data_IF_573416751173
#
_entry.id   IF_573416751173
#
_cell.length_a   1.000
_cell.length_b   1.000
_cell.length_c   1.000
_cell.angle_alpha   90.00
_cell.angle_beta   90.00
_cell.angle_gamma   90.00
#
_symmetry.space_group_name_H-M   'P 1'
#
loop_
_entity.id
_entity.type
_entity.pdbx_description
1 polymer ?
#
# COMPACT_ATOMS: atom_id res chain seq x y z
N UNK A 1 -15.29 -24.95 6.24
CA UNK A 1 -15.41 -23.99 7.01
C UNK A 1 -15.89 -23.14 6.48
N UNK A 2 -17.58 -22.24 6.43
CA UNK A 2 -17.50 -21.53 5.94
C UNK A 2 -16.88 -19.79 6.01
N UNK A 3 -16.83 -19.52 4.44
CA UNK A 3 -16.16 -18.01 4.64
C UNK A 3 -16.57 -17.31 4.83
N UNK A 4 -17.84 -16.87 5.90
CA UNK A 4 -18.71 -16.26 6.11
C UNK A 4 -18.78 -16.05 7.97
N UNK A 5 -17.96 -16.90 8.22
CA UNK A 5 -17.40 -17.23 10.02
C UNK A 5 -16.70 -15.98 10.49
N UNK A 6 -15.72 -15.45 8.97
CA UNK A 6 -14.90 -14.48 10.03
C UNK A 6 -14.78 -13.34 9.20
N UNK A 7 -15.66 -12.88 9.16
CA UNK A 7 -16.61 -11.43 9.08
C UNK A 7 -15.78 -10.79 10.51
N UNK A 8 -14.87 -9.53 10.33
CA UNK A 8 -14.88 -8.70 11.76
C UNK A 8 -14.19 -9.30 13.01
N UNK A 9 -13.45 -10.00 12.41
CA UNK A 9 -12.34 -10.58 13.56
C UNK A 9 -11.54 -9.28 13.98
N UNK A 10 -11.11 -7.86 13.55
CA UNK A 10 -10.59 -6.87 13.93
C UNK A 10 -11.59 -5.45 13.30
N UNK A 11 -11.68 -4.82 14.66
CA UNK A 11 -12.35 -3.69 14.32
C UNK A 11 -12.14 -2.84 14.91
N UNK A 12 -11.94 -1.71 14.16
CA UNK A 12 -11.81 -0.51 15.27
C UNK A 12 -9.93 0.03 14.78
N UNK A 13 -9.43 0.75 16.48
CA UNK A 13 -8.14 0.93 16.46
C UNK A 13 -7.46 -0.23 17.05
N UNK A 14 -6.20 -1.02 15.99
CA UNK A 14 -5.71 -1.95 16.53
C UNK A 14 -4.16 -1.69 16.35
N UNK A 15 -3.33 -2.59 17.29
CA UNK A 15 -2.10 -2.56 17.51
C UNK A 15 -1.69 -3.81 17.28
N UNK A 16 -0.24 -4.10 16.39
CA UNK A 16 0.40 -4.98 15.99
C UNK A 16 1.82 -5.25 16.90
N UNK A 17 1.48 -6.04 18.02
CA UNK A 17 2.90 -5.83 18.63
C UNK A 17 3.80 -6.33 18.21
N UNK A 18 5.02 -6.61 18.66
CA UNK A 18 6.47 -7.04 17.86
C UNK A 18 6.56 -8.90 18.75
N UNK A 19 5.57 -8.62 19.81
CA UNK A 19 5.56 -9.97 20.68
C UNK A 19 4.51 -10.11 21.30
N UNK A 20 3.73 -10.83 21.23
CA UNK A 20 2.80 -11.63 22.11
C UNK A 20 3.30 -12.72 23.55
N UNK A 21 2.29 -13.11 24.46
CA UNK A 21 2.86 -14.10 25.46
C UNK A 21 1.53 -15.22 25.22
N UNK A 22 2.24 -16.53 24.87
CA UNK A 22 1.47 -17.58 24.78
C UNK A 22 1.62 -18.26 25.75
N UNK A 23 0.68 -18.56 26.22
CA UNK A 23 0.68 -20.41 27.86
C UNK A 23 2.01 -19.54 28.19
N UNK A 24 3.00 -18.51 28.53
CA UNK A 24 3.93 -18.48 29.41
C UNK A 24 4.87 -18.15 28.68
N UNK A 25 4.75 -18.32 27.26
CA UNK A 25 6.04 -18.19 26.32
C UNK A 25 5.74 -16.77 25.58
N UNK A 26 6.88 -16.16 25.88
CA UNK A 26 7.35 -15.02 24.70
C UNK A 26 7.73 -15.28 23.33
N UNK A 27 6.65 -15.08 22.19
CA UNK A 27 6.76 -14.72 20.79
C UNK A 27 6.73 -13.84 20.31
N UNK A 28 7.88 -13.93 19.04
CA UNK A 28 7.91 -12.64 18.52
C UNK A 28 7.05 -12.93 17.15
N UNK A 29 6.57 -11.68 16.97
CA UNK A 29 5.63 -11.27 15.93
C UNK A 29 7.01 -10.59 14.71
N UNK A 30 7.14 -11.11 13.47
CA UNK A 30 7.95 -10.52 12.78
C UNK A 30 7.16 -10.30 11.25
N UNK A 31 6.07 -11.17 11.20
CA UNK A 31 5.54 -10.81 9.73
C UNK A 31 3.80 -10.79 9.54
N UNK A 32 3.22 -9.96 8.72
CA UNK A 32 2.11 -10.28 8.36
C UNK A 32 2.09 -10.95 6.94
N UNK A 33 1.40 -12.08 7.19
CA UNK A 33 1.10 -13.11 6.38
C UNK A 33 0.52 -12.83 4.97
N UNK A 34 0.44 -12.96 3.96
CA UNK A 34 -0.59 -12.98 2.69
C UNK A 34 -2.29 -12.69 3.07
N UNK A 35 -3.08 -11.98 2.48
CA UNK A 35 -4.29 -11.32 3.21
C UNK A 35 -4.26 -11.56 4.77
N UNK A 36 -3.10 -11.42 5.57
CA UNK A 36 -3.31 -11.57 7.07
C UNK A 36 -4.52 -10.17 7.51
N UNK A 37 -4.80 -10.04 7.23
CA UNK A 37 -5.88 -8.51 7.93
C UNK A 37 -6.59 -8.26 6.73
N UNK A 38 -6.94 -8.69 5.45
CA UNK A 38 -7.63 -8.18 4.32
C UNK A 38 -8.97 -8.49 5.00
N UNK A 39 -9.94 -7.48 4.04
CA UNK A 39 -11.62 -7.27 4.30
C UNK A 39 -11.95 -7.46 5.81
N UNK A 40 -11.28 -6.71 6.61
CA UNK A 40 -11.74 -6.16 8.08
C UNK A 40 -12.06 -5.19 8.41
N UNK A 41 -12.75 -4.40 9.23
CA UNK A 41 -13.38 -3.13 9.66
C UNK A 41 -12.66 -2.51 10.33
N UNK A 42 -10.96 -2.66 10.22
CA UNK A 42 -9.51 -2.01 11.11
C UNK A 42 -9.97 -0.26 10.60
N UNK A 43 -9.94 0.53 11.81
CA UNK A 43 -10.11 1.96 11.05
C UNK A 43 -8.75 2.72 11.68
N UNK A 44 -7.58 2.22 12.26
CA UNK A 44 -6.43 2.60 12.35
C UNK A 44 -5.51 1.10 12.67
N UNK A 45 -4.46 1.33 12.36
CA UNK A 45 -3.31 -0.15 12.26
C UNK A 45 -2.39 0.71 13.13
N UNK A 46 -1.86 0.32 14.35
CA UNK A 46 -0.11 0.48 14.22
C UNK A 46 0.52 -0.56 14.19
N UNK A 47 1.48 -0.43 13.72
CA UNK A 47 2.61 -1.42 13.45
C UNK A 47 4.10 -1.17 13.77
N UNK A 48 3.62 -1.90 15.26
CA UNK A 48 5.35 -2.01 16.13
C UNK A 48 6.57 -1.91 15.27
N UNK A 49 8.08 -1.61 15.77
CA UNK A 49 8.99 -1.79 15.65
C UNK A 49 9.50 -3.13 16.32
N UNK A 50 9.95 -4.15 15.12
CA UNK A 50 10.04 -5.44 15.21
C UNK A 50 9.59 -6.51 14.10
N UNK A 51 8.66 -5.98 13.64
CA UNK A 51 7.64 -6.33 12.47
C UNK A 51 8.72 -6.32 10.93
N UNK A 52 9.44 -7.32 10.36
CA UNK A 52 10.10 -7.66 9.35
C UNK A 52 9.39 -7.80 7.86
N UNK A 53 8.40 -8.09 7.81
CA UNK A 53 7.52 -7.98 6.20
C UNK A 53 6.14 -8.46 6.54
N UNK A 54 5.56 -7.27 5.28
CA UNK A 54 3.81 -7.21 5.46
C UNK A 54 3.78 -7.90 4.00
N UNK A 55 3.21 -8.81 4.28
CA UNK A 55 2.54 -9.64 3.08
C UNK A 55 1.69 -9.27 1.82
N UNK A 56 1.40 -10.08 0.81
CA UNK A 56 0.74 -9.27 -0.13
C UNK A 56 -0.92 -9.36 0.41
N UNK A 57 -1.22 -8.05 -0.53
CA UNK A 57 -2.90 -7.66 0.13
C UNK A 57 -3.13 -7.35 2.01
N UNK A 58 -2.24 -8.01 2.48
CA UNK A 58 -2.10 -8.33 4.37
C UNK A 58 -2.73 -7.12 4.94
N UNK A 59 -2.69 -5.72 4.39
CA UNK A 59 -4.19 -4.71 4.82
C UNK A 59 -5.19 -4.37 4.23
N UNK A 60 -5.36 -5.02 3.07
CA UNK A 60 -6.21 -4.13 1.40
C UNK A 60 -7.38 -4.37 2.30
N UNK A 61 -9.01 -3.28 1.47
CA UNK A 61 -9.88 -3.67 2.12
C UNK A 61 -10.65 -3.64 2.95
N UNK A 62 -9.78 -2.61 3.87
CA UNK A 62 -9.74 -2.30 5.15
C UNK A 62 -10.69 -0.55 5.28
N UNK A 63 -11.36 0.36 6.48
CA UNK A 63 -11.24 1.22 5.82
C UNK A 63 -10.57 2.16 6.70
N UNK A 64 -9.16 2.33 6.65
CA UNK A 64 -8.25 2.48 7.31
C UNK A 64 -8.73 4.34 7.08
N UNK A 65 -8.26 4.83 8.25
CA UNK A 65 -8.26 6.75 8.54
C UNK A 65 -6.85 7.21 8.78
N UNK A 66 -6.78 8.26 8.26
CA UNK A 66 -5.86 8.74 9.22
C UNK A 66 -4.01 8.52 8.25
N UNK A 67 -3.31 7.88 8.89
CA UNK A 67 -2.08 7.92 8.63
C UNK A 67 -1.43 5.95 9.01
N UNK A 68 -1.49 5.71 7.40
CA UNK A 68 -0.18 4.20 7.91
C UNK A 68 1.38 5.07 8.20
N UNK A 69 1.81 4.36 9.36
CA UNK A 69 3.06 4.16 9.70
C UNK A 69 3.37 3.01 9.46
N UNK A 70 5.10 2.95 8.78
CA UNK A 70 5.91 2.07 8.64
C UNK A 70 7.02 1.89 9.10
N UNK A 71 7.15 1.11 9.85
CA UNK A 71 8.77 0.83 10.32
C UNK A 71 9.88 1.03 10.44
N UNK A 72 11.08 0.89 11.02
CA UNK A 72 12.21 1.17 10.50
C UNK A 72 12.93 -0.19 10.22
N UNK A 73 12.04 -1.57 11.37
CA UNK A 73 12.39 -2.93 10.88
C UNK A 73 11.69 -3.82 9.11
N UNK A 74 10.93 -3.18 9.28
CA UNK A 74 10.09 -3.60 8.01
C UNK A 74 11.20 -3.76 6.98
N UNK A 75 11.37 -5.03 6.42
CA UNK A 75 12.51 -4.87 5.27
C UNK A 75 12.17 -5.49 3.93
N UNK A 76 10.79 -6.19 3.91
CA UNK A 76 9.91 -6.71 2.66
C UNK A 76 8.12 -6.28 2.84
N UNK A 77 7.95 -5.43 1.77
CA UNK A 77 6.40 -5.07 1.92
C UNK A 77 5.99 -6.08 0.08
N UNK A 78 4.45 -6.87 0.45
CA UNK A 78 4.52 -7.06 -1.06
C UNK A 78 3.55 -6.14 -1.44
N UNK A 79 3.03 -6.71 -3.11
CA UNK A 79 2.07 -5.86 -3.64
C UNK A 79 0.54 -6.23 -3.02
N UNK A 80 -0.26 -4.52 -3.21
CA UNK A 80 -1.47 -4.68 -2.98
C UNK A 80 -1.93 -4.31 -1.79
N UNK A 81 -1.04 -4.07 -0.71
CA UNK A 81 -0.73 -3.98 0.73
C UNK A 81 -2.01 -3.16 1.34
N UNK A 82 -2.47 -1.97 0.38
CA UNK A 82 -3.52 -1.06 0.60
C UNK A 82 -4.29 -0.86 -0.55
N UNK A 83 -4.92 -2.25 -1.28
CA UNK A 83 -5.57 -2.60 -2.33
C UNK A 83 -6.99 -1.88 -1.48
N UNK A 84 -8.08 -1.33 -2.31
CA UNK A 84 -9.29 -0.36 -1.66
C UNK A 84 -9.00 0.09 -0.60
N UNK A 85 -7.76 0.40 -0.02
CA UNK A 85 -8.00 0.89 1.71
C UNK A 85 -8.67 2.80 1.18
N UNK A 86 -9.87 2.96 1.00
CA UNK A 86 -10.14 4.06 0.33
C UNK A 86 -10.15 5.56 0.84
N UNK A 87 -10.38 5.05 2.41
CA UNK A 87 -9.73 6.64 3.12
C UNK A 87 -8.97 6.72 4.10
N UNK A 88 -7.95 6.48 3.82
CA UNK A 88 -6.63 5.98 4.09
C UNK A 88 -5.40 7.56 3.37
N UNK A 89 -5.28 8.79 4.31
CA UNK A 89 -4.65 9.91 3.84
C UNK A 89 -3.39 10.02 3.85
N UNK A 90 -2.82 9.21 4.58
CA UNK A 90 -1.18 9.62 4.47
C UNK A 90 -0.63 8.20 4.77
N UNK A 91 0.31 7.77 4.04
CA UNK A 91 1.41 7.25 4.44
C UNK A 91 2.98 7.75 4.17
N UNK A 92 3.42 6.78 5.77
CA UNK A 92 4.92 7.50 5.88
C UNK A 92 5.32 6.30 6.54
N UNK A 93 6.71 6.36 6.11
CA UNK A 93 8.04 5.33 5.92
C UNK A 93 8.85 6.16 7.38
N UNK A 94 9.27 5.27 8.63
CA UNK A 94 9.94 5.63 9.14
C UNK A 94 11.36 6.11 8.69
N UNK A 95 11.99 7.34 8.96
CA UNK A 95 12.98 7.38 8.24
C UNK A 95 14.63 6.91 8.44
N UNK A 96 14.82 6.43 9.57
CA UNK A 96 15.60 5.05 9.74
C UNK A 96 15.67 3.80 8.68
N UNK A 97 14.41 3.61 8.36
CA UNK A 97 14.04 2.38 7.20
C UNK A 97 14.89 2.44 6.36
N UNK A 98 15.99 1.39 6.53
CA UNK A 98 17.23 1.52 5.03
C UNK A 98 16.15 1.14 3.95
N UNK A 99 15.51 0.56 3.33
CA UNK A 99 14.80 -0.31 2.14
C UNK A 99 13.68 0.15 1.74
N UNK A 100 12.94 1.57 2.10
CA UNK A 100 11.60 2.17 2.08
C UNK A 100 12.03 3.77 2.58
N UNK A 101 11.44 4.11 1.49
CA UNK A 101 11.20 5.71 1.82
C UNK A 101 9.71 6.44 1.64
N UNK A 102 9.46 7.48 2.31
CA UNK A 102 8.48 8.37 1.63
C UNK A 102 8.65 9.84 1.67
N UNK A 103 9.73 9.98 0.68
CA UNK A 103 10.33 10.97 0.31
C UNK A 103 9.65 12.10 -0.05
N UNK A 104 9.83 13.40 0.15
CA UNK A 104 9.18 14.85 -0.30
C UNK A 104 7.98 14.34 0.64
N UNK A 105 7.24 13.82 0.99
CA UNK A 105 6.44 14.20 1.79
C UNK A 105 5.27 13.41 0.93
N UNK A 106 5.74 12.55 -0.12
CA UNK A 106 4.63 11.72 -1.26
C UNK A 106 3.76 10.91 -0.60
N UNK A 107 3.52 10.88 0.47
CA UNK A 107 2.29 9.97 1.00
C UNK A 107 2.19 8.81 0.07
N UNK A 108 3.60 7.87 -0.11
CA UNK A 108 3.76 7.03 -0.72
C UNK A 108 4.50 5.83 -0.07
N UNK A 109 4.82 4.53 -0.14
CA UNK A 109 5.95 3.67 0.06
C UNK A 109 6.53 3.39 -1.38
N UNK A 110 7.99 4.05 -1.20
CA UNK A 110 8.74 3.52 -1.97
C UNK A 110 9.89 2.86 -1.50
N UNK A 111 10.44 2.03 -2.95
CA UNK A 111 11.49 0.93 -2.87
C UNK A 111 12.66 1.60 -2.90
N UNK A 112 13.92 2.11 -1.92
CA UNK A 112 14.99 3.16 -2.50
C UNK A 112 15.64 2.34 -3.56
N UNK A 113 15.98 1.13 -3.29
CA UNK A 113 17.13 0.61 -4.56
C UNK A 113 16.73 0.19 -6.01
N UNK A 114 15.75 0.30 -5.84
CA UNK A 114 14.99 -0.01 -7.04
C UNK A 114 13.91 1.17 -7.92
N UNK A 115 14.11 2.66 -7.23
CA UNK A 115 12.94 3.78 -7.25
C UNK A 115 11.94 3.28 -7.70
N UNK A 116 11.05 2.29 -7.13
CA UNK A 116 9.87 1.68 -7.46
C UNK A 116 8.89 2.52 -6.26
N UNK A 117 7.42 2.85 -6.86
CA UNK A 117 7.05 3.14 -5.95
C UNK A 117 5.99 2.23 -5.66
N UNK A 118 5.78 1.25 -4.25
CA UNK A 118 4.95 0.03 -4.00
C UNK A 118 3.83 -0.16 -3.62
N UNK A 119 3.30 1.18 -2.64
CA UNK A 119 2.11 1.56 -2.26
C UNK A 119 1.80 3.34 -2.15
N UNK A 120 0.71 3.57 -2.85
CA UNK A 120 0.17 4.79 -2.19
C UNK A 120 -1.45 4.87 -1.88
N UNK A 121 -1.64 6.27 -1.97
CA UNK A 121 -2.74 6.65 -1.07
C UNK A 121 -3.80 7.74 -1.67
N UNK A 122 -5.06 7.83 -1.67
CA UNK A 122 -5.68 9.20 -2.35
C UNK A 122 -4.92 10.62 -2.25
N UNK A 123 -3.79 10.80 -1.67
CA UNK A 123 -3.33 12.20 -1.52
C UNK A 123 -1.79 12.00 -1.79
N UNK A 124 -1.42 10.57 -2.30
CA UNK A 124 0.20 10.49 -2.62
C UNK A 124 -0.09 11.52 -4.18
N UNK A 125 1.79 11.61 -4.02
CA UNK A 125 1.95 12.26 -4.93
C UNK A 125 3.69 11.26 -5.91
N UNK A 126 3.90 11.16 -6.89
CA UNK A 126 4.45 10.39 -7.57
C UNK A 126 6.06 11.47 -7.55
N UNK A 127 6.92 10.99 -6.69
CA UNK A 127 8.56 12.00 -6.73
C UNK A 127 9.10 11.82 -8.72
N UNK A 128 9.70 12.80 -8.41
CA UNK A 128 10.43 12.65 -9.48
C UNK A 128 11.91 11.82 -9.53
N UNK A 129 11.86 10.47 -10.49
CA UNK A 129 13.21 9.64 -10.54
C UNK A 129 12.66 8.51 -10.34
N UNK A 130 11.22 8.52 -9.65
CA UNK A 130 10.53 6.72 -9.91
C UNK A 130 10.69 6.57 -10.97
N UNK A 131 11.32 5.45 -11.07
CA UNK A 131 11.28 4.33 -12.88
C UNK A 131 9.94 3.50 -12.79
N UNK A 132 9.57 3.08 -11.85
CA UNK A 132 8.56 2.11 -11.74
C UNK A 132 7.13 2.23 -10.84
N UNK A 133 5.85 2.13 -10.81
CA UNK A 133 4.72 1.76 -9.85
C UNK A 133 4.54 0.10 -10.15
N UNK A 134 4.60 -0.50 -8.96
CA UNK A 134 4.57 -1.53 -8.58
C UNK A 134 2.62 -2.07 -9.37
N UNK A 135 3.12 -3.19 -9.18
CA UNK A 135 1.19 -4.07 -8.99
C UNK A 135 0.54 -3.49 -7.93
N UNK A 136 -0.66 -3.28 -8.42
CA UNK A 136 -1.72 -2.95 -7.67
C UNK A 136 -1.36 -1.48 -6.54
N UNK A 137 -0.31 -0.97 -7.21
CA UNK A 137 0.05 0.59 -6.27
C UNK A 137 -0.97 1.49 -5.69
N UNK A 138 -1.76 1.82 -6.86
CA UNK A 138 -2.97 2.50 -6.46
C UNK A 138 -4.46 1.83 -6.80
N UNK A 139 -4.15 0.44 -6.42
CA UNK A 139 -5.53 -0.10 -6.96
C UNK A 139 -6.93 -0.06 -5.80
N UNK A 140 -8.22 0.28 -6.50
CA UNK A 140 -8.61 0.44 -5.41
C UNK A 140 -9.23 1.93 -4.40
N UNK A 141 -8.31 2.87 -5.14
CA UNK A 141 -8.26 4.09 -4.47
C UNK A 141 -9.34 5.35 -5.10
N UNK A 142 -10.42 4.81 -4.65
CA UNK A 142 -11.80 5.89 -5.23
C UNK A 142 -11.93 7.46 -5.08
N UNK A 143 -11.06 7.88 -4.21
CA UNK A 143 -10.72 9.14 -4.10
C UNK A 143 -9.34 10.26 -5.01
N UNK A 144 -8.79 8.75 -5.39
CA UNK A 144 -7.69 9.65 -6.27
C UNK A 144 -8.00 10.13 -7.56
N UNK A 145 -8.41 11.51 -7.84
CA UNK A 145 -8.88 12.33 -8.76
C UNK A 145 -7.98 12.66 -9.79
N UNK A 146 -6.68 12.53 -9.25
CA UNK A 146 -5.50 12.62 -10.78
C UNK A 146 -4.33 12.61 -9.80
N UNK A 147 -3.39 12.47 -10.72
CA UNK A 147 -2.28 11.97 -10.38
C UNK A 147 -1.15 12.16 -11.53
N UNK A 148 0.12 13.16 -11.13
CA UNK A 148 0.71 13.24 -12.42
C UNK A 148 1.93 12.00 -12.08
N UNK A 149 2.24 11.31 -13.43
CA UNK A 149 3.32 10.58 -13.47
C UNK A 149 4.23 11.04 -14.36
N UNK A 150 5.13 11.11 -13.80
CA UNK A 150 6.86 12.21 -14.00
C UNK A 150 7.48 11.15 -15.16
N UNK A 151 8.16 12.05 -15.98
CA UNK A 151 8.55 11.55 -17.05
C UNK A 151 9.80 10.18 -17.01
N UNK A 152 10.10 10.07 -15.68
CA UNK A 152 10.98 9.38 -15.04
C UNK A 152 10.49 7.34 -15.39
N UNK A 153 9.18 7.66 -15.24
CA UNK A 153 8.29 6.41 -14.74
C UNK A 153 8.24 5.49 -16.50
N UNK A 154 8.93 4.32 -16.44
CA UNK A 154 8.88 3.83 -17.72
C UNK A 154 8.00 2.01 -17.16
N UNK A 155 7.89 2.26 -16.42
CA UNK A 155 6.85 0.66 -16.11
C UNK A 155 5.99 1.30 -14.95
N UNK A 156 4.54 0.80 -15.88
CA UNK A 156 3.01 -0.05 -14.58
C UNK A 156 2.97 -1.21 -14.64
N UNK A 157 3.00 -1.03 -13.54
CA UNK A 157 2.25 -2.60 -12.65
C UNK A 157 1.09 -3.24 -13.54
N UNK A 158 0.83 -4.23 -12.74
CA UNK A 158 -0.93 -5.13 -13.03
C UNK A 158 -1.64 -4.36 -12.23
N UNK A 159 -2.91 -3.97 -12.64
CA UNK A 159 -3.90 -3.31 -12.05
C UNK A 159 -3.33 -2.26 -11.03
N UNK A 160 -2.50 -1.54 -11.45
CA UNK A 160 -1.70 -0.24 -10.85
C UNK A 160 -2.65 0.74 -10.36
N UNK A 161 -3.53 1.03 -11.37
CA UNK A 161 -4.55 2.00 -11.07
C UNK A 161 -5.91 1.20 -11.14
N UNK A 162 -6.05 0.40 -11.16
CA UNK A 162 -7.63 -0.26 -11.16
C UNK A 162 -8.70 0.37 -10.49
N UNK A 163 -9.61 0.82 -10.95
CA UNK A 163 -11.15 1.44 -10.60
C UNK A 163 -10.31 3.07 -9.74
N UNK A 164 -9.34 3.60 -10.42
CA UNK A 164 -9.03 4.78 -10.07
C UNK A 164 -9.92 6.02 -11.10
N UNK A 165 -10.55 7.30 -10.01
CA UNK A 165 -11.45 7.51 -10.97
C UNK A 165 -11.31 9.17 -12.43
N UNK A 166 -9.88 8.00 -12.39
CA UNK A 166 -8.82 9.56 -13.46
C UNK A 166 -10.20 10.08 -14.49
N UNK A 167 -10.22 11.79 -15.10
CA UNK A 167 -10.64 11.77 -16.26
C UNK A 167 -10.05 11.63 -17.14
N UNK A 168 -8.12 12.29 -16.61
CA UNK A 168 -7.31 12.17 -17.91
C UNK A 168 -6.37 11.65 -17.42
N UNK A 169 -5.09 10.99 -17.70
CA UNK A 169 -3.86 10.77 -17.50
C UNK A 169 -3.06 11.47 -18.62
N UNK A 170 -1.57 11.87 -18.18
CA UNK A 170 -0.96 12.14 -18.55
C UNK A 170 0.16 10.79 -19.17
N UNK A 171 0.59 10.11 -19.63
CA UNK A 171 2.01 9.30 -19.76
C UNK A 171 2.64 9.64 -20.39
N UNK A 172 4.01 9.24 -19.30
CA UNK A 172 5.23 9.70 -19.94
C UNK A 172 5.74 9.59 -21.21
N UNK A 173 6.66 10.13 -22.02
CA UNK A 173 7.14 9.20 -23.49
C UNK A 173 7.85 8.11 -23.28
N UNK A 174 8.65 7.75 -22.25
CA UNK A 174 9.71 6.86 -21.87
C UNK A 174 9.05 5.52 -21.76
N UNK A 175 7.44 5.58 -21.25
CA UNK A 175 6.87 4.67 -20.86
C UNK A 175 6.85 3.45 -22.09
N UNK A 176 7.64 2.15 -21.16
CA UNK A 176 7.89 1.15 -21.93
C UNK A 176 6.44 -0.27 -21.88
N UNK A 177 6.22 -0.25 -20.58
CA UNK A 177 5.72 -1.32 -20.26
C UNK A 177 4.12 -0.84 -19.79
N UNK A 178 3.14 -0.92 -19.63
CA UNK A 178 1.63 -0.96 -18.94
C UNK A 178 1.29 -2.76 -18.75
N UNK A 179 1.27 -2.88 -17.34
CA UNK A 179 0.98 -4.03 -16.90
C UNK A 179 -0.64 -4.30 -17.10
N UNK A 180 -1.10 -6.09 -17.14
CA UNK A 180 -2.55 -6.64 -16.90
C UNK A 180 -3.69 -5.46 -16.21
N UNK A 181 -4.62 -4.98 -16.87
CA UNK A 181 -5.62 -4.34 -15.75
C UNK A 181 -5.07 -3.14 -15.43
N UNK A 182 -4.18 -2.70 -15.83
CA UNK A 182 -3.64 -1.12 -15.23
C UNK A 182 -4.21 0.02 -14.80
N UNK A 183 -5.49 -0.10 -16.01
CA UNK A 183 -6.51 1.22 -15.60
C UNK A 183 -7.67 0.47 -15.77
N UNK A 184 -7.93 -0.80 -15.77
CA UNK A 184 -9.22 -1.18 -15.69
C UNK A 184 -10.45 -0.77 -14.86
N UNK A 185 -11.31 -0.62 -15.40
CA UNK A 185 -12.72 0.02 -14.73
C UNK A 185 -12.42 1.93 -14.16
N UNK A 186 -11.22 2.49 -14.65
CA UNK A 186 -11.29 4.01 -14.54
C UNK A 186 -12.23 4.60 -15.69
N UNK A 187 -13.49 4.45 -15.05
CA UNK A 187 -15.32 4.42 -15.94
C UNK A 187 -14.96 6.55 -16.27
N UNK A 188 -14.24 7.09 -15.28
CA UNK A 188 -14.44 8.22 -15.70
C UNK A 188 -13.11 8.82 -16.88
N UNK A 189 -11.78 8.05 -17.40
CA UNK A 189 -11.25 8.40 -18.24
C UNK A 189 -11.64 8.48 -19.66
N UNK A 190 -11.65 9.28 -20.38
CA UNK A 190 -11.85 10.25 -21.81
C UNK A 190 -10.70 10.18 -22.55
#
# INVERSE_FOLDING_TARGET
KDYNEYKDEYTGDVVFPAQVTHRGRTLKVTAFAEDALSVNTIRSIKIENGIDSIGNFALSRNPFEGTLFIPASVKWIGYGILDNCIYIERVVVDAANPYYDSREGCNAIIETATNTLIAGCCTSKIPQGITKIADHAFAGHLRLGSIDIPESVTYIGNFAFHSCPFYRIALPQGLTHIGDYAFQMCNKLV
#
